data_IF_342737431305
#
_entry.id   IF_342737431305
#
_cell.length_a   1.000
_cell.length_b   1.000
_cell.length_c   1.000
_cell.angle_alpha   90.00
_cell.angle_beta   90.00
_cell.angle_gamma   90.00
#
_symmetry.space_group_name_H-M   'P 1'
#
loop_
_entity.id
_entity.type
_entity.pdbx_description
1 polymer ?
#
# COMPACT_ATOMS: atom_id res chain seq x y z
N UNK A 1 2.37 -21.06 -0.06
CA UNK A 1 1.49 -19.95 -0.47
C UNK A 1 1.79 -18.71 -0.49
N UNK A 2 1.82 -17.79 -1.25
CA UNK A 2 2.38 -16.70 -1.55
C UNK A 2 1.25 -15.58 -0.41
N UNK A 3 1.97 -14.87 0.33
CA UNK A 3 1.22 -13.86 1.25
C UNK A 3 0.55 -13.12 -0.04
N UNK A 4 -0.99 -12.79 0.34
CA UNK A 4 -1.52 -11.92 -0.27
C UNK A 4 -1.69 -10.55 0.62
N UNK A 5 -0.99 -9.28 0.75
CA UNK A 5 -1.28 -8.23 1.41
C UNK A 5 -2.61 -7.36 0.73
N UNK A 6 -3.37 -7.01 1.23
CA UNK A 6 -4.82 -6.05 1.09
C UNK A 6 -4.82 -4.96 1.61
N UNK A 7 -4.34 -3.70 1.03
CA UNK A 7 -4.66 -2.69 1.59
C UNK A 7 -6.18 -2.03 1.41
N UNK A 8 -6.52 -1.44 2.76
CA UNK A 8 -8.25 -0.76 3.02
C UNK A 8 -7.90 0.06 2.46
N UNK A 9 -8.68 0.85 1.01
CA UNK A 9 -8.27 2.57 0.80
C UNK A 9 -9.03 3.62 2.46
N UNK A 10 -9.92 2.76 3.05
CA UNK A 10 -10.08 3.58 4.04
C UNK A 10 -11.12 4.42 3.87
N UNK A 11 -12.14 4.80 4.81
CA UNK A 11 -13.37 5.87 4.67
C UNK A 11 -12.38 7.12 4.50
N UNK A 12 -12.32 7.93 3.10
CA UNK A 12 -11.82 9.47 2.60
C UNK A 12 -13.20 9.90 2.54
N UNK A 13 -13.17 10.59 3.17
CA UNK A 13 -14.40 11.98 2.73
C UNK A 13 -14.01 13.28 2.55
N UNK A 14 -14.03 14.32 1.69
CA UNK A 14 -14.52 13.67 0.44
C UNK A 14 -13.95 12.34 -0.41
N UNK A 15 -14.85 11.67 -0.97
CA UNK A 15 -14.52 10.90 -2.03
C UNK A 15 -12.98 11.02 -3.07
N UNK A 16 -12.01 11.07 -3.24
CA UNK A 16 -10.93 11.23 -4.14
C UNK A 16 -11.39 10.93 -5.09
N UNK A 17 -11.04 11.57 -6.15
CA UNK A 17 -11.03 11.37 -7.78
C UNK A 17 -9.99 10.19 -8.31
N UNK A 18 -8.69 9.70 -7.58
CA UNK A 18 -8.26 8.66 -7.57
C UNK A 18 -7.19 8.56 -6.37
N UNK A 19 -6.82 7.04 -6.41
CA UNK A 19 -6.19 6.72 -5.40
C UNK A 19 -4.30 6.14 -5.92
N UNK A 20 -3.51 6.35 -5.10
CA UNK A 20 -2.14 6.21 -5.85
C UNK A 20 -1.67 5.13 -4.35
N UNK A 21 -1.38 3.46 -4.59
CA UNK A 21 -0.72 3.48 -3.24
C UNK A 21 0.58 3.39 -3.79
N UNK A 22 1.44 3.17 -2.97
CA UNK A 22 2.37 2.64 -2.95
C UNK A 22 3.11 1.63 -1.89
N UNK A 23 4.09 0.32 -2.56
CA UNK A 23 3.77 -0.43 -1.59
C UNK A 23 5.71 -0.43 -0.97
N UNK A 24 5.96 -0.44 0.15
CA UNK A 24 7.60 -0.83 0.42
C UNK A 24 7.73 -1.95 1.34
N UNK A 25 8.54 -2.62 1.30
CA UNK A 25 9.79 -3.45 1.75
C UNK A 25 10.81 -3.38 2.68
N UNK A 26 10.52 -3.32 4.19
CA UNK A 26 11.52 -2.93 4.93
C UNK A 26 12.23 -1.29 4.67
N UNK A 27 11.40 -0.05 4.01
CA UNK A 27 11.25 0.98 3.85
C UNK A 27 11.56 0.97 1.99
N UNK A 28 11.88 -0.09 1.33
CA UNK A 28 12.46 0.13 0.17
C UNK A 28 11.27 -0.11 -0.77
N UNK A 29 10.82 0.79 -1.60
CA UNK A 29 9.74 0.99 -2.62
C UNK A 29 9.86 -0.24 -3.44
N UNK A 30 8.52 -0.77 -3.93
CA UNK A 30 8.48 -2.14 -4.23
C UNK A 30 7.44 -1.41 -5.88
N UNK A 31 8.58 -1.42 -7.26
CA UNK A 31 8.51 -1.02 -8.29
C UNK A 31 7.19 -2.29 -8.98
N UNK A 32 6.13 -1.27 -9.30
CA UNK A 32 4.82 -2.61 -9.80
C UNK A 32 4.29 -2.27 -8.73
N UNK A 33 3.98 -2.32 -7.47
CA UNK A 33 3.22 -2.34 -6.76
C UNK A 33 2.40 -1.00 -6.19
N UNK A 34 1.58 -0.98 -7.35
CA UNK A 34 0.85 0.06 -7.04
C UNK A 34 -0.54 -0.10 -7.14
N UNK A 35 -1.30 -1.20 -6.74
CA UNK A 35 -2.69 -1.77 -6.62
C UNK A 35 -2.97 -1.65 -5.17
N UNK A 36 -4.19 -2.05 -5.12
CA UNK A 36 -4.76 -2.36 -3.31
C UNK A 36 -4.58 -3.51 -3.18
N UNK A 37 -3.84 -4.35 -3.54
CA UNK A 37 -3.40 -5.71 -3.48
C UNK A 37 -2.26 -5.99 -3.64
N UNK A 38 -1.15 -6.59 -2.76
CA UNK A 38 -0.09 -7.01 -3.47
C UNK A 38 0.16 -8.17 -3.00
N UNK A 39 0.98 -8.84 -4.15
CA UNK A 39 1.08 -10.47 -3.98
C UNK A 39 2.66 -10.80 -3.48
N UNK A 40 3.10 -11.01 -2.42
CA UNK A 40 4.45 -10.51 -1.67
C UNK A 40 5.00 -12.25 -2.56
N UNK A 41 6.09 -11.80 -3.26
CA UNK A 41 7.48 -13.09 -3.91
C UNK A 41 7.83 -13.12 -2.73
N UNK A 42 8.56 -14.47 -3.01
CA UNK A 42 9.86 -15.19 -2.14
C UNK A 42 11.02 -14.13 -1.63
N UNK A 43 11.10 -12.51 -2.43
CA UNK A 43 11.89 -11.70 -2.45
C UNK A 43 12.00 -11.11 -0.76
N UNK A 44 10.85 -10.78 -0.81
CA UNK A 44 9.72 -9.86 0.12
C UNK A 44 9.75 -10.87 1.41
N UNK A 45 10.42 -12.22 1.61
CA UNK A 45 9.88 -13.26 2.87
C UNK A 45 11.18 -12.26 4.04
N UNK A 46 10.53 -12.55 5.26
CA UNK A 46 11.10 -11.83 6.15
C UNK A 46 11.10 -10.04 6.56
N UNK A 47 10.95 -9.51 5.40
CA UNK A 47 10.08 -8.48 5.20
C UNK A 47 9.03 -7.43 5.81
N UNK A 48 9.01 -6.57 6.51
CA UNK A 48 7.70 -5.88 7.14
C UNK A 48 7.27 -4.95 5.99
N UNK A 49 6.50 -4.81 5.27
CA UNK A 49 5.61 -4.59 4.16
C UNK A 49 4.73 -3.39 4.86
N UNK A 50 4.72 -1.99 4.38
CA UNK A 50 4.02 -1.04 4.47
C UNK A 50 3.14 -0.57 2.85
N UNK A 51 2.03 0.10 3.52
CA UNK A 51 1.50 0.37 2.20
C UNK A 51 1.51 2.26 2.32
N UNK A 52 1.85 3.36 1.44
CA UNK A 52 1.22 4.81 1.29
C UNK A 52 0.54 4.69 0.30
N UNK A 53 -1.05 5.32 0.62
CA UNK A 53 -2.26 5.40 -0.02
C UNK A 53 -2.02 7.24 -0.03
N UNK A 54 -2.42 7.48 -1.42
CA UNK A 54 -2.65 9.37 -1.63
C UNK A 54 -3.76 8.86 -2.46
N UNK A 55 -4.49 9.74 -2.02
CA UNK A 55 -5.80 9.88 -2.28
C UNK A 55 -5.78 11.36 -3.17
N UNK A 56 -5.86 11.38 -4.59
CA UNK A 56 -5.79 12.63 -5.21
C UNK A 56 -6.95 13.26 -5.72
N UNK A 57 -7.59 14.20 -5.36
CA UNK A 57 -8.81 14.89 -6.25
C UNK A 57 -8.59 16.29 -6.75
N UNK A 58 -9.38 15.80 -7.71
CA UNK A 58 -9.32 17.38 -9.03
C UNK A 58 -9.94 18.19 -7.87
N UNK A 59 -8.86 19.50 -8.24
CA UNK A 59 -9.36 20.78 -7.63
C UNK A 59 -9.59 20.74 -5.92
N UNK A 60 -8.89 20.31 -5.30
CA UNK A 60 -8.56 19.92 -3.73
C UNK A 60 -7.24 19.49 -3.56
N UNK A 61 -6.18 19.59 -2.37
CA UNK A 61 -5.37 18.65 -1.61
C UNK A 61 -5.41 17.81 -1.42
N UNK A 62 -4.03 16.94 -2.25
CA UNK A 62 -3.94 16.06 -1.81
C UNK A 62 -4.22 14.94 -0.65
N UNK A 63 -4.47 14.03 -0.20
CA UNK A 63 -4.47 13.46 0.98
C UNK A 63 -3.54 12.37 0.77
N UNK A 64 -2.78 11.96 2.03
CA UNK A 64 -1.76 11.00 1.92
C UNK A 64 -1.87 10.62 3.03
N UNK A 65 -1.97 9.05 3.55
CA UNK A 65 -2.51 7.91 4.38
C UNK A 65 -1.37 7.05 4.70
N UNK A 66 -0.37 6.91 5.92
CA UNK A 66 0.33 5.62 5.19
C UNK A 66 -0.55 4.65 6.32
N UNK A 67 -0.67 3.59 6.02
CA UNK A 67 -1.28 2.37 6.28
C UNK A 67 -0.22 1.57 7.23
N UNK A 68 -0.81 0.59 8.33
CA UNK A 68 0.38 -0.16 9.70
C UNK A 68 0.65 -0.69 8.71
N UNK A 69 1.98 -0.88 9.08
CA UNK A 69 2.63 -2.22 8.94
C UNK A 69 1.88 -3.15 8.80
N UNK A 70 2.13 -4.24 7.80
CA UNK A 70 1.21 -5.68 7.90
C UNK A 70 2.27 -7.01 8.43
N UNK A 71 1.87 -7.33 8.70
CA UNK A 71 2.44 -8.60 9.58
C UNK A 71 3.77 -9.12 8.51
N UNK A 72 4.26 -9.24 9.28
CA UNK A 72 6.14 -9.88 8.82
C UNK A 72 5.69 -10.36 7.53
N UNK A 73 6.17 -10.98 7.12
CA UNK A 73 6.19 -12.16 5.92
C UNK A 73 6.77 -13.61 6.02
N UNK A 74 6.25 -14.23 7.32
CA UNK A 74 6.97 -15.61 7.81
C UNK A 74 6.32 -16.47 6.83
N UNK A 75 6.87 -17.75 7.30
CA UNK A 75 6.46 -18.80 6.26
C UNK A 75 5.14 -19.51 6.16
#
# INVERSE_FOLDING_TARGET
MGRKLTAAPGAWSPAPSSYRYQWYADGRTIAGATASALTLKSAERGKRITVRVTALRTGHDNGTATSGPTAAVTR
#
